data_IF_537630178274
#
_entry.id   IF_537630178274
#
_cell.length_a   1.000
_cell.length_b   1.000
_cell.length_c   1.000
_cell.angle_alpha   90.00
_cell.angle_beta   90.00
_cell.angle_gamma   90.00
#
_symmetry.space_group_name_H-M   'P 1'
#
loop_
_entity.id
_entity.type
_entity.pdbx_description
1 polymer ?
#
# COMPACT_ATOMS: atom_id res chain seq x y z
N UNK A 1 9.77 -11.62 -20.47
CA UNK A 1 8.81 -10.57 -20.01
C UNK A 1 7.13 -11.47 -18.81
N UNK A 2 7.87 -11.20 -17.85
CA UNK A 2 6.95 -11.85 -16.81
C UNK A 2 5.65 -10.80 -16.06
N UNK A 3 4.57 -10.66 -17.96
CA UNK A 3 2.71 -10.60 -17.17
C UNK A 3 2.69 -10.97 -16.42
N UNK A 4 2.64 -12.69 -15.80
CA UNK A 4 2.35 -13.05 -14.87
C UNK A 4 2.29 -12.78 -13.28
N UNK A 5 3.36 -11.81 -13.25
CA UNK A 5 3.69 -11.46 -11.72
C UNK A 5 2.37 -9.94 -10.80
N UNK A 6 1.80 -9.76 -12.31
CA UNK A 6 0.89 -8.74 -11.68
C UNK A 6 -0.21 -9.18 -10.97
N UNK A 7 -1.11 -10.49 -11.22
CA UNK A 7 -2.40 -10.94 -10.66
C UNK A 7 -2.20 -11.25 -9.42
N UNK A 8 -1.02 -11.48 -8.78
CA UNK A 8 -0.88 -11.71 -7.42
C UNK A 8 -0.64 -10.36 -6.21
N UNK A 9 -0.15 -9.30 -6.78
CA UNK A 9 -0.31 -8.20 -6.13
C UNK A 9 -1.61 -7.64 -6.17
N UNK A 10 -2.29 -8.04 -7.44
CA UNK A 10 -3.91 -6.65 -7.23
C UNK A 10 -4.90 -8.17 -6.55
N UNK A 11 -4.76 -9.51 -6.61
CA UNK A 11 -5.28 -9.98 -5.98
C UNK A 11 -5.42 -10.43 -4.48
N UNK A 12 -4.33 -10.10 -4.10
CA UNK A 12 -3.71 -9.39 -2.84
C UNK A 12 -4.64 -8.17 -2.07
N UNK A 13 -4.49 -7.15 -2.66
CA UNK A 13 -4.57 -6.09 -2.67
C UNK A 13 -6.51 -5.74 -2.90
N UNK A 14 -7.03 -6.91 -3.46
CA UNK A 14 -8.96 -7.31 -3.79
C UNK A 14 -9.10 -7.85 -2.06
N UNK A 15 -8.24 -8.82 -2.40
CA UNK A 15 -8.77 -9.23 -0.65
C UNK A 15 -8.77 -8.40 0.98
N UNK A 16 -7.74 -7.15 0.28
CA UNK A 16 -7.47 -6.04 1.56
C UNK A 16 -8.94 -5.21 1.54
N UNK A 17 -9.57 -4.79 0.16
CA UNK A 17 -10.09 -4.19 -0.07
C UNK A 17 -12.22 -4.86 0.53
N UNK A 18 -11.76 -6.28 0.24
CA UNK A 18 -13.24 -6.75 0.45
C UNK A 18 -13.03 -6.73 2.17
N UNK A 19 -12.07 -6.96 2.66
CA UNK A 19 -11.92 -6.76 4.53
C UNK A 19 -12.21 -5.24 4.75
N UNK A 20 -12.24 -3.91 4.00
CA UNK A 20 -12.38 -2.84 3.56
C UNK A 20 -14.14 -2.75 4.04
N UNK A 21 -14.40 -3.33 3.36
CA UNK A 21 -15.65 -3.33 2.67
C UNK A 21 -16.89 -3.86 3.96
N UNK A 22 -16.16 -5.15 4.51
CA UNK A 22 -16.82 -5.77 5.97
C UNK A 22 -16.15 -4.83 6.88
N UNK A 23 -16.08 -4.10 6.98
CA UNK A 23 -15.20 -2.95 7.91
C UNK A 23 -14.08 -3.43 8.76
N UNK A 24 -13.82 -4.39 8.62
CA UNK A 24 -12.55 -5.56 9.55
C UNK A 24 -11.38 -4.29 8.80
N UNK A 25 -10.99 -3.19 9.26
CA UNK A 25 -10.09 -2.71 8.71
C UNK A 25 -8.91 -3.05 9.30
N UNK A 26 -9.03 -3.84 10.35
CA UNK A 26 -7.57 -4.16 11.44
C UNK A 26 -6.80 -5.47 9.89
N UNK A 27 -7.69 -6.56 9.70
CA UNK A 27 -7.28 -7.46 8.54
C UNK A 27 -7.17 -6.93 7.26
N UNK A 28 -7.71 -5.80 6.86
CA UNK A 28 -7.52 -5.02 5.59
C UNK A 28 -6.54 -4.47 5.05
N UNK A 29 -5.60 -4.19 7.06
CA UNK A 29 -4.12 -3.27 6.82
C UNK A 29 -3.31 -4.83 6.69
N UNK A 30 -3.75 -5.62 7.29
CA UNK A 30 -2.69 -7.39 7.36
C UNK A 30 -2.28 -7.53 5.82
N UNK A 31 -3.47 -7.39 4.94
CA UNK A 31 -3.62 -7.94 3.64
C UNK A 31 -3.08 -6.94 2.28
N UNK A 32 -2.91 -5.86 2.45
CA UNK A 32 -2.50 -4.60 1.97
C UNK A 32 -0.93 -4.65 2.55
N UNK A 33 -0.51 -4.26 3.59
CA UNK A 33 0.92 -4.76 3.91
C UNK A 33 1.74 -5.63 3.27
N UNK A 34 0.84 -6.79 3.40
CA UNK A 34 1.88 -8.38 2.48
C UNK A 34 2.24 -7.84 0.80
N UNK A 35 1.17 -7.03 0.25
CA UNK A 35 1.69 -6.38 -1.08
C UNK A 35 3.02 -6.22 -1.64
N UNK A 36 3.45 -4.86 -0.26
CA UNK A 36 4.81 -4.28 -0.36
C UNK A 36 6.21 -6.00 0.01
N UNK A 37 5.57 -6.57 0.71
CA UNK A 37 6.60 -7.23 1.33
C UNK A 37 6.40 -8.76 0.39
N UNK A 38 5.60 -9.18 -0.17
CA UNK A 38 5.70 -10.16 -1.10
C UNK A 38 5.88 -10.06 -2.55
N UNK A 39 5.58 -8.47 -3.29
CA UNK A 39 5.59 -8.25 -4.39
C UNK A 39 6.65 -6.83 -4.06
N UNK A 40 7.50 -6.48 -3.60
CA UNK A 40 8.38 -5.42 -3.63
C UNK A 40 8.90 -4.88 -5.15
N UNK A 41 8.84 -6.16 -6.17
CA UNK A 41 8.82 -5.71 -7.44
C UNK A 41 8.01 -4.20 -8.25
N UNK A 42 6.82 -5.03 -7.63
CA UNK A 42 5.65 -3.50 -7.65
C UNK A 42 5.41 -2.84 -7.10
N UNK A 43 6.88 -1.79 -7.04
CA UNK A 43 6.37 -0.41 -6.25
C UNK A 43 5.33 0.07 -5.96
N UNK A 44 4.75 0.53 -7.35
CA UNK A 44 3.28 1.31 -7.59
C UNK A 44 2.11 0.28 -6.79
N UNK A 45 2.37 -1.00 -6.74
CA UNK A 45 1.09 -1.70 -5.93
C UNK A 45 1.33 -1.78 -4.72
N UNK A 46 2.41 -1.31 -4.32
CA UNK A 46 3.44 -0.88 -3.01
C UNK A 46 2.96 -0.04 -1.93
N UNK A 47 2.74 0.97 -2.57
CA UNK A 47 1.99 2.47 -2.69
C UNK A 47 0.95 2.60 -2.40
N UNK A 48 0.34 1.87 -3.08
CA UNK A 48 -1.50 2.18 -3.50
C UNK A 48 -2.02 1.10 -2.49
N UNK A 49 -1.29 0.34 -1.92
CA UNK A 49 -1.93 -0.39 -0.65
C UNK A 49 -1.44 0.37 0.60
N UNK A 50 -0.29 0.58 0.62
CA UNK A 50 -0.09 1.74 1.92
C UNK A 50 -1.11 2.75 2.08
N UNK A 51 -1.40 3.32 0.78
CA UNK A 51 -2.20 4.57 0.80
C UNK A 51 -3.83 4.20 1.46
N UNK A 52 -4.14 2.61 0.55
CA UNK A 52 -5.57 1.69 1.37
C UNK A 52 -4.99 1.32 3.02
N UNK A 53 -3.88 1.20 3.66
CA UNK A 53 -3.71 0.93 5.38
C UNK A 53 -3.72 2.44 5.69
N UNK A 54 -3.66 3.95 4.86
CA UNK A 54 -3.41 4.91 5.63
C UNK A 54 -5.25 5.22 5.63
N UNK A 55 -5.74 5.06 5.12
CA UNK A 55 -7.50 4.93 4.81
C UNK A 55 -7.79 4.09 5.98
N UNK A 56 -7.71 2.75 5.99
CA UNK A 56 -8.05 1.72 7.08
C UNK A 56 -7.70 2.35 9.17
N UNK A 57 -6.61 3.15 8.82
CA UNK A 57 -6.22 3.61 10.27
C UNK A 57 -7.25 5.06 10.47
N UNK A 58 -7.57 5.63 9.37
CA UNK A 58 -8.42 7.11 9.42
C UNK A 58 -9.32 5.98 9.61
N UNK A 59 -10.39 5.03 9.52
CA UNK A 59 -11.62 4.22 9.52
C UNK A 59 -11.34 4.06 10.99
N UNK A 60 -10.64 3.36 11.73
CA UNK A 60 -9.85 3.09 13.13
C UNK A 60 -10.11 4.21 13.56
N UNK A 61 -9.85 5.59 13.63
CA UNK A 61 -9.57 6.71 14.17
C UNK A 61 -8.18 6.99 14.64
N UNK A 62 -7.63 6.03 13.97
CA UNK A 62 -6.10 6.52 14.47
C UNK A 62 -5.28 7.03 13.12
N UNK A 63 -5.78 8.58 13.46
CA UNK A 63 -5.32 9.70 12.28
C UNK A 63 -4.08 9.77 12.18
N UNK A 64 -3.04 9.57 13.86
CA UNK A 64 -1.48 9.88 13.94
C UNK A 64 -0.90 8.54 13.02
N UNK A 65 -1.09 7.46 13.11
CA UNK A 65 -0.79 6.40 12.51
C UNK A 65 -1.00 6.61 11.19
N UNK A 66 -2.11 6.97 10.57
CA UNK A 66 -2.54 7.36 9.19
C UNK A 66 -1.74 8.10 8.44
N UNK A 67 -1.74 9.57 9.26
CA UNK A 67 -0.50 10.73 8.96
C UNK A 67 0.82 10.41 8.95
N UNK A 68 1.37 9.22 9.34
CA UNK A 68 2.97 8.63 9.70
C UNK A 68 2.82 7.51 7.92
N UNK A 69 1.90 6.98 8.15
CA UNK A 69 2.02 5.88 7.12
C UNK A 69 1.83 6.91 5.60
N UNK A 70 1.22 7.81 5.26
CA UNK A 70 1.23 9.03 4.51
C UNK A 70 2.25 9.91 4.56
N UNK A 71 2.94 10.24 5.33
CA UNK A 71 4.37 10.56 5.10
C UNK A 71 5.56 9.60 4.50
N UNK A 72 5.63 8.71 4.77
CA UNK A 72 6.18 7.18 4.71
C UNK A 72 6.23 7.43 3.01
N UNK A 73 5.24 7.26 2.78
CA UNK A 73 4.76 7.21 1.20
C UNK A 73 5.42 8.17 0.40
N UNK A 74 4.47 9.28 0.76
CA UNK A 74 5.63 10.58 0.08
C UNK A 74 7.17 10.91 0.35
N UNK A 75 7.38 11.03 1.64
CA UNK A 75 8.89 10.27 1.43
C UNK A 75 9.59 9.31 0.32
N UNK A 76 9.12 8.09 -0.19
CA UNK A 76 9.58 7.34 -0.89
C UNK A 76 8.72 8.02 -2.25
N UNK A 77 8.17 8.61 -2.54
CA UNK A 77 8.19 9.38 -3.72
C UNK A 77 9.10 10.60 -4.29
N UNK A 78 9.08 11.39 -3.02
CA UNK A 78 10.14 12.28 -3.26
C UNK A 78 11.44 11.98 -3.79
N UNK A 79 12.27 10.52 -3.09
CA UNK A 79 13.30 10.20 -3.28
C UNK A 79 13.49 9.50 -4.77
N UNK A 80 12.24 9.00 -4.87
CA UNK A 80 11.86 8.53 -6.56
C UNK A 80 11.92 9.84 -7.23
N UNK A 81 11.82 10.98 -7.36
CA UNK A 81 12.18 12.05 -8.21
C UNK A 81 13.65 12.67 -8.10
N UNK A 82 13.99 12.58 -7.00
CA UNK A 82 15.50 12.96 -6.74
C UNK A 82 16.26 12.11 -7.88
N UNK A 83 16.20 10.48 -7.30
CA UNK A 83 16.95 9.52 -7.98
C UNK A 83 16.61 9.89 -9.66
N UNK A 84 15.33 10.57 -9.64
CA UNK A 84 15.14 10.23 -11.32
C UNK A 84 15.90 11.37 -12.09
N UNK A 85 16.17 12.64 -11.88
CA UNK A 85 16.36 14.11 -11.89
C UNK A 85 17.86 13.99 -12.22
N UNK A 86 18.64 12.80 -11.91
CA UNK A 86 19.99 12.87 -11.96
C UNK A 86 20.50 11.78 -12.92
N UNK A 87 19.72 10.97 -13.86
CA UNK A 87 20.01 10.29 -14.53
C UNK A 87 19.81 10.78 -16.15
#
# INVERSE_FOLDING_TARGET
FPITQIFPAEGTFIKGDCWFNEKKFDKAIVEYLRVPILYPQYKEWGVKAQFRVGRCYEALGKFEEAKKTYQKILQVESLKEEYRNDA
#
